data_IF_845918993657
#
_entry.id   IF_845918993657
#
_cell.length_a   1.000
_cell.length_b   1.000
_cell.length_c   1.000
_cell.angle_alpha   90.00
_cell.angle_beta   90.00
_cell.angle_gamma   90.00
#
_symmetry.space_group_name_H-M   'P 1'
#
loop_
_entity.id
_entity.type
_entity.pdbx_description
1 polymer ?
#
# COMPACT_ATOMS: atom_id res chain seq x y z
N UNK A 1 28.54 8.52 34.41
CA UNK A 1 29.25 7.29 33.41
C UNK A 1 27.05 6.87 33.64
N UNK A 2 26.85 6.98 34.61
CA UNK A 2 24.91 6.77 34.23
C UNK A 2 24.02 7.59 33.32
N UNK A 3 24.36 9.37 33.63
CA UNK A 3 23.78 10.34 33.11
C UNK A 3 24.30 9.85 31.45
N UNK A 4 25.56 9.28 30.86
CA UNK A 4 25.65 8.91 29.25
C UNK A 4 25.01 7.69 29.04
N UNK A 5 24.73 6.86 29.69
CA UNK A 5 24.21 5.77 29.35
C UNK A 5 21.92 5.66 29.42
N UNK A 6 22.00 6.65 30.18
CA UNK A 6 20.92 6.99 30.19
C UNK A 6 20.32 8.10 29.20
N UNK A 7 21.06 9.07 28.71
CA UNK A 7 21.41 9.50 27.51
C UNK A 7 21.29 8.80 26.21
N UNK A 8 22.04 7.68 26.44
CA UNK A 8 22.19 6.78 25.30
C UNK A 8 20.70 6.02 25.14
N UNK A 9 19.91 5.59 26.37
CA UNK A 9 18.81 5.26 26.26
C UNK A 9 17.47 5.84 26.04
N UNK A 10 17.66 6.99 26.39
CA UNK A 10 17.28 8.57 25.95
C UNK A 10 16.93 8.93 24.54
N UNK A 11 17.71 8.14 23.89
CA UNK A 11 18.50 8.74 22.42
C UNK A 11 17.55 7.66 21.31
N UNK A 12 16.83 7.09 21.78
CA UNK A 12 15.85 6.18 21.38
C UNK A 12 14.66 7.19 20.44
N UNK A 13 15.44 7.93 19.62
CA UNK A 13 14.37 8.71 18.53
C UNK A 13 13.55 7.92 17.72
N UNK A 14 12.03 7.97 18.13
CA UNK A 14 10.66 7.53 17.86
C UNK A 14 11.00 8.79 16.41
N UNK A 15 10.93 8.47 15.14
CA UNK A 15 10.52 9.21 13.95
C UNK A 15 9.27 9.59 14.21
N UNK A 16 8.80 10.88 13.56
CA UNK A 16 7.67 11.36 14.30
C UNK A 16 6.22 11.09 13.24
N UNK A 17 6.73 11.09 12.02
CA UNK A 17 5.69 11.14 10.76
C UNK A 17 5.78 9.35 10.82
N UNK A 18 6.16 8.62 10.58
CA UNK A 18 5.79 7.21 10.51
C UNK A 18 4.36 7.23 11.10
N UNK A 19 3.73 7.22 12.11
CA UNK A 19 2.62 6.62 12.30
C UNK A 19 1.81 7.75 11.62
N UNK A 20 2.07 8.44 11.62
CA UNK A 20 0.73 9.71 10.74
C UNK A 20 0.86 8.89 9.24
N UNK A 21 1.74 8.58 8.04
CA UNK A 21 1.67 7.76 7.18
C UNK A 21 1.13 6.08 7.41
N UNK A 22 1.29 5.88 8.51
CA UNK A 22 0.44 4.58 8.48
C UNK A 22 -1.10 4.67 8.60
N UNK A 23 -1.29 5.58 9.17
CA UNK A 23 -2.78 6.29 9.60
C UNK A 23 -3.36 6.09 8.03
N UNK A 24 -2.41 7.20 7.44
CA UNK A 24 -3.08 7.58 5.79
C UNK A 24 -3.17 6.24 4.57
N UNK A 25 -2.05 5.58 5.10
CA UNK A 25 -1.99 4.29 4.50
C UNK A 25 -3.09 3.65 4.36
N UNK A 26 -3.37 3.04 5.77
CA UNK A 26 -4.49 2.20 6.36
C UNK A 26 -5.43 3.12 6.16
N UNK A 27 -5.86 3.96 5.92
CA UNK A 27 -7.59 5.13 5.44
C UNK A 27 -7.63 4.78 3.63
N UNK A 28 -6.27 5.06 3.35
CA UNK A 28 -6.37 4.57 2.03
C UNK A 28 -6.62 3.06 1.26
N UNK A 29 -5.83 2.35 2.16
CA UNK A 29 -5.95 0.74 1.92
C UNK A 29 -7.66 0.22 2.40
N UNK A 30 -8.16 0.59 3.61
CA UNK A 30 -9.48 -0.08 4.02
C UNK A 30 -10.24 0.55 2.98
N UNK A 31 -10.48 1.53 2.47
CA UNK A 31 -11.04 2.68 1.65
C UNK A 31 -11.28 1.63 -0.29
N UNK A 32 -10.33 0.74 -0.31
CA UNK A 32 -9.81 0.03 -1.63
C UNK A 32 -11.10 -1.08 -1.47
N UNK A 33 -11.49 -1.36 -0.24
CA UNK A 33 -12.15 -2.65 0.05
C UNK A 33 -13.50 -2.56 -0.33
N UNK A 34 -14.17 -1.25 0.56
CA UNK A 34 -15.44 -0.65 0.49
C UNK A 34 -16.09 -0.15 -0.93
N UNK A 35 -15.02 0.47 -1.82
CA UNK A 35 -14.92 1.11 -3.01
C UNK A 35 -14.58 -0.08 -4.29
N UNK A 36 -14.50 -1.55 -3.64
CA UNK A 36 -14.25 -2.89 -4.98
C UNK A 36 -15.72 -2.84 -5.43
N UNK A 37 -16.66 -3.10 -4.84
CA UNK A 37 -17.75 -3.05 -4.99
C UNK A 37 -18.44 -2.05 -5.79
N UNK A 38 -17.93 -1.01 -5.89
CA UNK A 38 -18.71 -0.16 -6.79
C UNK A 38 -17.93 -0.03 -8.09
N UNK A 39 -18.44 -0.34 -9.20
CA UNK A 39 -17.72 -0.62 -10.48
C UNK A 39 -18.37 0.52 -10.48
N UNK A 40 -17.29 2.05 -11.73
CA UNK A 40 -17.18 2.87 -12.25
C UNK A 40 -16.73 2.88 -13.62
N UNK A 41 -18.02 3.85 -14.38
CA UNK A 41 -17.65 3.97 -16.10
C UNK A 41 -17.16 5.14 -16.08
N UNK A 42 -16.01 5.23 -16.64
CA UNK A 42 -15.05 6.80 -17.10
C UNK A 42 -15.17 6.50 -18.91
N UNK A 43 -15.84 6.95 -19.28
CA UNK A 43 -15.92 6.77 -20.74
C UNK A 43 -15.77 5.47 -20.95
N UNK A 44 -15.03 4.94 -22.03
CA UNK A 44 -14.40 3.39 -22.05
C UNK A 44 -13.85 2.62 -21.00
N UNK A 45 -13.39 3.47 -19.96
CA UNK A 45 -13.05 2.59 -18.78
C UNK A 45 -13.89 2.14 -18.04
N UNK A 46 -14.06 0.34 -17.75
CA UNK A 46 -14.94 0.13 -16.39
C UNK A 46 -13.62 -0.64 -15.39
N UNK A 47 -14.14 0.22 -14.19
CA UNK A 47 -13.10 -0.49 -13.26
C UNK A 47 -13.88 -0.41 -11.70
N UNK A 48 -13.36 -0.64 -11.17
CA UNK A 48 -14.01 -0.91 -9.62
C UNK A 48 -13.09 0.45 -8.82
N UNK A 49 -13.92 0.57 -7.90
CA UNK A 49 -13.54 2.34 -6.78
C UNK A 49 -12.65 2.19 -6.59
N UNK A 50 -11.83 0.97 -5.97
CA UNK A 50 -10.43 0.68 -5.36
C UNK A 50 -9.71 1.26 -5.81
N UNK A 51 -9.63 1.37 -7.63
CA UNK A 51 -8.29 1.33 -8.14
C UNK A 51 -8.21 3.17 -8.28
N UNK A 52 -9.42 3.76 -7.86
CA UNK A 52 -8.56 5.49 -7.73
C UNK A 52 -8.13 5.78 -6.40
N UNK A 53 -8.07 4.86 -5.61
CA UNK A 53 -7.30 5.30 -4.35
C UNK A 53 -6.05 4.24 -4.07
N UNK A 54 -6.17 2.99 -4.99
CA UNK A 54 -4.48 2.35 -5.00
C UNK A 54 -3.37 3.15 -5.21
N UNK A 55 -3.16 4.47 -6.02
CA UNK A 55 -1.73 4.61 -6.12
C UNK A 55 -1.15 5.45 -5.19
N UNK A 56 -2.16 6.13 -4.32
CA UNK A 56 -2.09 6.84 -2.79
C UNK A 56 -1.13 5.68 -1.82
N UNK A 57 -1.80 4.22 -2.20
CA UNK A 57 -1.10 3.11 -1.13
C UNK A 57 0.86 3.13 -1.32
N UNK A 58 0.89 3.20 -2.65
CA UNK A 58 2.09 3.23 -3.33
C UNK A 58 2.89 4.04 -3.11
N UNK A 59 2.48 5.02 -3.02
CA UNK A 59 2.73 6.63 -2.74
C UNK A 59 3.45 6.64 -1.71
N UNK A 60 2.39 6.60 -0.33
CA UNK A 60 2.78 6.05 0.78
C UNK A 60 4.44 5.58 1.15
N UNK A 61 4.12 4.33 0.57
CA UNK A 61 5.16 3.05 0.98
C UNK A 61 6.47 3.75 0.26
N UNK A 62 6.39 4.30 -1.00
CA UNK A 62 7.62 4.69 -1.68
C UNK A 62 8.32 6.19 -0.75
N UNK A 63 7.50 6.61 -0.58
CA UNK A 63 8.14 7.98 0.42
C UNK A 63 8.86 7.43 1.73
N UNK A 64 7.88 6.69 2.43
CA UNK A 64 8.00 5.96 3.88
C UNK A 64 9.85 5.06 3.53
N UNK A 65 9.56 4.26 2.84
CA UNK A 65 10.81 3.73 2.17
C UNK A 65 11.88 4.28 1.68
N UNK A 66 11.78 5.20 0.99
CA UNK A 66 12.82 6.28 1.17
C UNK A 66 13.57 7.09 2.16
N UNK A 67 12.24 7.31 2.91
CA UNK A 67 13.17 8.17 3.98
C UNK A 67 13.72 7.38 5.11
N UNK A 68 12.98 6.37 5.22
CA UNK A 68 13.12 5.76 6.47
C UNK A 68 13.35 4.17 6.68
N UNK A 69 13.66 4.20 5.22
CA UNK A 69 13.72 2.88 4.90
C UNK A 69 13.25 1.66 4.73
N UNK A 70 14.09 0.28 4.35
CA UNK A 70 12.87 -0.54 3.94
C UNK A 70 11.75 -1.88 5.19
N UNK A 71 12.62 -1.29 6.40
CA UNK A 71 12.21 -1.89 7.33
C UNK A 71 10.40 -1.37 8.04
N UNK A 72 10.18 -0.41 7.52
CA UNK A 72 8.94 0.61 7.69
C UNK A 72 7.75 0.53 7.01
N UNK A 73 7.93 0.58 5.14
CA UNK A 73 6.86 0.42 4.43
C UNK A 73 6.63 -1.32 4.37
N UNK A 74 7.82 -2.56 5.02
CA UNK A 74 7.55 -3.81 5.20
C UNK A 74 6.51 -3.85 6.53
N UNK A 75 6.71 -3.23 7.31
CA UNK A 75 5.85 -3.18 8.60
C UNK A 75 4.41 -2.59 7.99
N UNK A 76 4.16 -1.70 7.53
CA UNK A 76 3.16 -0.91 7.37
C UNK A 76 2.23 -2.06 6.13
N UNK A 77 2.91 -2.65 5.16
CA UNK A 77 2.11 -3.88 4.24
C UNK A 77 1.39 -5.02 5.08
N UNK A 78 2.31 -5.34 6.78
CA UNK A 78 1.92 -6.13 7.56
C UNK A 78 0.57 -5.60 8.24
N UNK A 79 0.85 -4.53 8.52
CA UNK A 79 -0.29 -4.30 9.24
C UNK A 79 -1.31 -3.79 8.62
N UNK A 80 -1.29 -3.84 7.47
CA UNK A 80 -2.41 -3.36 6.09
C UNK A 80 -3.22 -4.76 5.97
N UNK A 81 -2.29 -5.77 6.00
CA UNK A 81 -2.52 -7.44 5.51
C UNK A 81 -3.78 -7.49 6.98
N UNK A 82 -3.09 -7.38 8.04
CA UNK A 82 -3.69 -7.62 9.26
C UNK A 82 -5.02 -7.38 9.07
N UNK A 83 -4.72 -5.58 9.40
CA UNK A 83 -6.24 -4.73 9.15
C UNK A 83 -6.86 -5.03 8.30
N UNK A 84 -6.95 -5.38 7.27
CA UNK A 84 -7.73 -5.69 5.79
C UNK A 84 -8.30 -7.35 6.02
N UNK A 85 -7.53 -8.28 6.80
CA UNK A 85 -8.29 -9.28 7.12
C UNK A 85 -9.62 -9.47 8.40
N UNK A 86 -8.81 -8.33 9.33
CA UNK A 86 -10.00 -8.01 10.60
C UNK A 86 -10.63 -7.32 9.79
N UNK A 87 -10.81 -6.28 8.99
CA UNK A 87 -11.84 -5.35 8.68
C UNK A 87 -13.15 -6.65 7.80
N UNK A 88 -12.50 -7.53 6.99
CA UNK A 88 -13.25 -8.57 6.37
C UNK A 88 -14.14 -9.11 7.37
N UNK A 89 -13.91 -9.84 8.42
CA UNK A 89 -14.30 -10.57 9.45
C UNK A 89 -15.40 -9.83 10.02
N UNK A 90 -15.17 -8.89 10.33
CA UNK A 90 -16.11 -7.51 11.16
C UNK A 90 -16.98 -7.17 10.34
N UNK A 91 -16.69 -6.92 8.82
CA UNK A 91 -18.05 -6.14 7.97
C UNK A 91 -18.97 -7.30 7.41
N UNK A 92 -18.11 -8.73 7.07
CA UNK A 92 -19.18 -9.85 6.99
C UNK A 92 -20.00 -10.18 8.30
N UNK A 93 -18.96 -10.74 9.36
CA UNK A 93 -19.99 -10.79 10.63
C UNK A 93 -20.72 -10.29 10.87
N UNK A 94 -20.62 -8.73 10.91
CA UNK A 94 -22.40 -7.48 11.38
C UNK A 94 -23.02 -7.68 10.16
N UNK A 95 -22.44 -7.62 8.70
CA UNK A 95 -23.41 -7.52 7.97
C UNK A 95 -24.55 -8.74 7.86
N UNK A 96 -24.39 -9.88 8.20
CA UNK A 96 -25.08 -11.11 8.32
C UNK A 96 -25.95 -11.35 9.64
N UNK A 97 -26.38 -10.35 10.48
CA UNK A 97 -26.73 -10.19 12.06
C UNK A 97 -28.41 -10.10 11.46
N UNK A 98 -28.98 -10.21 12.23
CA UNK A 98 -30.62 -10.22 11.98
C UNK A 98 -30.85 -8.93 11.88
N UNK A 99 -31.42 -7.63 11.33
CA UNK A 99 -31.40 -6.84 11.06
C UNK A 99 -33.31 -6.60 11.75
N UNK A 100 -33.65 -5.30 11.86
CA UNK A 100 -34.92 -5.02 12.57
C UNK A 100 -35.52 -4.63 11.43
N UNK A 101 -36.84 -5.19 11.16
CA UNK A 101 -37.86 -4.99 10.48
C UNK A 101 -38.28 -3.63 9.68
N UNK A 102 -37.95 -2.88 10.25
CA UNK A 102 -37.94 -1.21 9.72
C UNK A 102 -36.96 -0.38 9.12
N UNK A 103 -36.06 -1.42 8.94
CA UNK A 103 -35.01 -1.47 7.93
C UNK A 103 -34.89 -2.14 6.73
N UNK A 104 -35.55 -0.67 5.04
CA UNK A 104 -35.86 -1.45 4.11
C UNK A 104 -35.06 -1.84 3.50
N UNK A 105 -33.57 -1.31 3.62
CA UNK A 105 -32.26 -2.07 2.30
C UNK A 105 -31.35 -2.73 2.99
N UNK A 106 -31.93 -3.56 3.93
CA UNK A 106 -30.75 -4.51 4.24
C UNK A 106 -30.14 -5.26 3.35
N UNK A 107 -30.91 -6.15 2.36
CA UNK A 107 -29.93 -6.80 1.15
C UNK A 107 -28.88 -5.75 0.48
N UNK A 108 -29.14 -4.51 0.90
CA UNK A 108 -28.19 -3.42 0.01
C UNK A 108 -26.43 -4.03 0.49
N UNK A 109 -26.54 -4.14 2.00
CA UNK A 109 -25.69 -4.55 2.63
C UNK A 109 -24.75 -5.74 1.89
N UNK A 110 -25.45 -6.94 2.00
CA UNK A 110 -25.25 -7.99 1.19
C UNK A 110 -24.61 -7.62 -0.15
N UNK A 111 -25.08 -6.86 -1.31
CA UNK A 111 -24.67 -6.75 -2.24
C UNK A 111 -23.26 -6.21 -2.27
N UNK A 112 -22.95 -5.00 -1.53
CA UNK A 112 -22.15 -4.23 -1.11
C UNK A 112 -20.86 -5.18 -0.63
N UNK A 113 -20.98 -6.00 0.20
CA UNK A 113 -19.80 -6.97 1.24
C UNK A 113 -19.88 -8.06 0.99
N UNK A 114 -20.71 -9.01 0.23
CA UNK A 114 -20.58 -10.43 0.42
C UNK A 114 -19.51 -10.87 -0.42
N UNK A 115 -19.04 -9.96 -1.51
CA UNK A 115 -17.73 -10.01 -2.16
C UNK A 115 -16.56 -9.72 -1.23
N UNK A 116 -16.57 -9.24 -0.53
CA UNK A 116 -15.48 -8.70 0.60
C UNK A 116 -14.23 -9.50 0.97
N UNK A 117 -15.11 -10.87 0.97
CA UNK A 117 -13.79 -11.53 1.07
C UNK A 117 -12.78 -12.11 -0.11
N UNK A 118 -13.37 -12.24 -1.12
CA UNK A 118 -12.94 -12.47 -2.41
C UNK A 118 -12.15 -11.21 -2.89
N UNK A 119 -12.89 -10.09 -3.10
CA UNK A 119 -11.36 -8.65 -3.04
C UNK A 119 -10.19 -8.62 -1.58
N UNK A 120 -10.56 -9.04 -0.58
CA UNK A 120 -9.65 -9.40 0.52
C UNK A 120 -8.68 -10.29 0.06
N UNK A 121 -9.00 -11.57 0.24
CA UNK A 121 -8.11 -12.41 -0.27
C UNK A 121 -7.02 -12.37 -1.43
N UNK A 122 -8.21 -11.61 -2.85
CA UNK A 122 -6.84 -11.24 -3.87
C UNK A 122 -6.19 -10.00 -3.86
N UNK A 123 -6.32 -9.48 -2.99
CA UNK A 123 -5.98 -8.04 -2.58
C UNK A 123 -4.85 -8.30 -1.55
N UNK A 124 -4.65 -9.52 -0.69
CA UNK A 124 -3.72 -9.51 -0.01
C UNK A 124 -2.78 -10.18 -0.96
N UNK A 125 -2.88 -10.99 -1.40
CA UNK A 125 -2.10 -11.94 -2.35
C UNK A 125 -1.20 -10.66 -3.24
N UNK A 126 -1.94 -9.81 -3.70
CA UNK A 126 -1.75 -8.66 -4.69
C UNK A 126 -0.70 -7.98 -4.01
N UNK A 127 -1.55 -7.08 -2.91
CA UNK A 127 -0.29 -6.72 -2.32
C UNK A 127 0.66 -7.05 -1.47
N UNK A 128 0.71 -8.28 -1.21
CA UNK A 128 2.17 -8.90 -0.96
C UNK A 128 3.13 -9.67 -1.80
N UNK A 129 2.86 -9.64 -3.13
CA UNK A 129 3.50 -10.00 -4.04
C UNK A 129 4.11 -8.31 -4.74
N UNK A 130 2.96 -7.52 -4.82
CA UNK A 130 3.38 -6.12 -6.02
C UNK A 130 4.33 -5.39 -4.81
N UNK A 131 3.51 -4.77 -3.43
CA UNK A 131 4.18 -3.98 -3.05
C UNK A 131 5.38 -4.12 -2.58
N UNK A 132 5.46 -5.69 -1.81
CA UNK A 132 6.72 -6.22 -1.78
C UNK A 132 8.08 -6.01 -2.58
N UNK A 133 7.33 -6.36 -3.66
CA UNK A 133 8.33 -6.24 -5.02
C UNK A 133 8.61 -4.19 -5.14
N UNK A 134 7.57 -3.63 -5.04
CA UNK A 134 8.33 -2.26 -5.34
C UNK A 134 8.59 -1.56 -4.62
N UNK A 135 8.91 -2.12 -2.95
CA UNK A 135 9.64 -1.75 -1.94
C UNK A 135 10.72 -2.14 -2.08
N UNK A 136 11.16 -3.61 -2.46
CA UNK A 136 12.39 -4.36 -2.58
C UNK A 136 13.65 -3.09 -3.47
N UNK A 137 12.34 -3.27 -4.55
CA UNK A 137 13.48 -2.72 -6.17
C UNK A 137 14.10 -0.80 -5.74
N UNK A 138 12.80 -0.37 -4.76
CA UNK A 138 13.21 1.12 -4.38
C UNK A 138 14.71 1.42 -3.47
N UNK A 139 14.61 0.26 -2.50
CA UNK A 139 15.70 0.08 -2.13
C UNK A 139 16.99 -0.12 -2.03
N UNK A 140 16.89 -1.03 -3.10
CA UNK A 140 18.24 -1.54 -3.93
C UNK A 140 18.77 -0.65 -4.55
N UNK A 141 17.51 0.30 -5.78
CA UNK A 141 18.53 1.03 -6.20
C UNK A 141 18.81 2.40 -5.51
N UNK A 142 18.30 2.49 -4.28
CA UNK A 142 18.67 3.57 -3.54
C UNK A 142 20.37 3.15 -3.35
N UNK A 143 20.86 2.29 -3.18
CA UNK A 143 22.25 1.87 -2.71
C UNK A 143 22.96 1.99 -3.98
N UNK A 144 22.43 1.50 -5.12
CA UNK A 144 23.45 1.28 -6.50
C UNK A 144 23.18 2.60 -7.17
N UNK A 145 22.16 3.38 -6.83
CA UNK A 145 22.52 4.73 -7.42
C UNK A 145 22.60 6.00 -6.09
N UNK A 146 23.33 5.63 -5.15
CA UNK A 146 23.61 6.33 -4.03
C UNK A 146 22.58 7.55 -3.68
N UNK A 147 21.19 7.03 -3.92
CA UNK A 147 20.24 8.06 -3.27
C UNK A 147 20.17 8.74 -4.49
N UNK A 148 20.89 8.71 -5.62
CA UNK A 148 20.07 9.72 -7.06
C UNK A 148 19.05 9.39 -7.43
N UNK A 149 18.45 10.07 -8.36
CA UNK A 149 17.39 9.97 -9.17
C UNK A 149 15.85 9.41 -8.22
N UNK A 150 15.45 9.41 -7.57
CA UNK A 150 14.60 9.71 -6.82
C UNK A 150 13.05 9.71 -7.45
N UNK A 151 12.82 10.33 -8.38
CA UNK A 151 11.65 10.30 -9.22
C UNK A 151 11.65 9.47 -10.07
N UNK A 152 12.72 8.43 -10.87
CA UNK A 152 12.70 7.52 -12.19
C UNK A 152 12.27 6.32 -10.79
N UNK A 153 13.27 6.06 -10.00
CA UNK A 153 13.03 4.71 -9.21
C UNK A 153 12.00 4.63 -8.65
N UNK A 154 11.19 5.57 -8.04
CA UNK A 154 10.06 5.22 -7.41
C UNK A 154 8.61 5.03 -8.35
N UNK A 155 8.92 5.98 -9.46
CA UNK A 155 8.03 5.95 -10.85
C UNK A 155 8.31 4.18 -11.63
N UNK A 156 9.18 3.10 -11.41
CA UNK A 156 9.86 3.02 -11.84
C UNK A 156 9.70 1.25 -10.66
N UNK A 157 9.67 1.52 -9.65
CA UNK A 157 9.64 0.39 -8.88
C UNK A 157 7.73 0.27 -8.92
N UNK A 158 7.00 1.19 -8.33
CA UNK A 158 5.49 1.47 -8.65
C UNK A 158 5.19 1.06 -9.44
N UNK A 159 5.24 1.23 -10.63
CA UNK A 159 5.24 0.63 -12.19
C UNK A 159 4.97 -0.89 -12.16
N UNK A 160 6.51 -1.36 -11.59
CA UNK A 160 6.76 -2.84 -11.58
C UNK A 160 4.96 -3.89 -10.58
N UNK A 161 5.69 -2.96 -9.48
CA UNK A 161 4.77 -3.57 -8.59
C UNK A 161 3.22 -3.42 -8.76
N UNK A 162 2.82 -2.58 -9.52
CA UNK A 162 1.69 -2.17 -9.37
C UNK A 162 1.11 -3.00 -10.77
N UNK A 163 1.71 -3.20 -11.56
CA UNK A 163 2.04 -4.46 -13.33
C UNK A 163 1.52 -5.79 -12.25
N UNK A 164 2.78 -6.45 -11.80
CA UNK A 164 2.47 -7.36 -10.58
C UNK A 164 0.95 -7.33 -10.08
N UNK A 165 0.83 -6.86 -8.83
CA UNK A 165 -0.41 -6.40 -8.22
C UNK A 165 -1.68 -6.11 -9.18
N UNK A 166 -2.29 -5.48 -10.20
CA UNK A 166 -2.93 -5.50 -11.08
C UNK A 166 -3.42 -7.29 -11.90
N UNK A 167 -2.33 -7.41 -12.13
CA UNK A 167 -2.23 -8.98 -13.04
C UNK A 167 -3.07 -9.92 -11.82
N UNK A 168 -2.20 -10.07 -10.31
CA UNK A 168 -2.68 -11.25 -9.38
C UNK A 168 -4.02 -10.76 -8.90
N UNK A 169 -4.88 -9.48 -8.41
CA UNK A 169 -6.17 -9.02 -8.48
C UNK A 169 -7.20 -9.36 -8.94
N UNK A 170 -7.26 -9.12 -10.42
CA UNK A 170 -7.58 -8.56 -11.45
C UNK A 170 -7.99 -10.06 -11.88
N UNK A 171 -7.11 -11.00 -11.89
CA UNK A 171 -7.08 -12.85 -12.04
C UNK A 171 -8.15 -13.20 -11.24
N UNK A 172 -7.87 -12.99 -9.60
CA UNK A 172 -8.35 -13.46 -8.67
C UNK A 172 -10.17 -13.26 -8.96
N UNK A 173 -10.48 -11.70 -8.96
CA UNK A 173 -11.40 -11.05 -8.94
C UNK A 173 -12.51 -11.37 -9.53
N UNK A 174 -11.81 -11.44 -11.31
CA UNK A 174 -12.78 -11.17 -12.20
C UNK A 174 -13.08 -12.45 -13.06
N UNK A 175 -11.83 -13.65 -13.23
CA UNK A 175 -11.55 -14.74 -13.41
C UNK A 175 -13.00 -15.71 -13.25
N UNK A 176 -13.60 -15.95 -14.42
CA UNK A 176 -14.94 -17.03 -14.20
C UNK A 176 -15.84 -15.94 -14.20
N UNK A 177 -15.63 -14.86 -13.77
CA UNK A 177 -16.96 -14.14 -14.00
C UNK A 177 -17.61 -13.06 -14.90
N UNK A 178 -16.05 -12.14 -15.92
CA UNK A 178 -16.07 -11.31 -17.08
C UNK A 178 -15.60 -12.69 -17.88
N UNK A 179 -15.23 -11.69 -19.26
CA UNK A 179 -15.14 -12.53 -20.58
C UNK A 179 -13.95 -11.94 -20.71
N UNK A 180 -12.71 -12.79 -21.44
CA UNK A 180 -11.22 -12.39 -20.90
C UNK A 180 -10.93 -11.44 -21.62
N UNK A 181 -11.72 -10.99 -22.83
CA UNK A 181 -11.27 -10.08 -23.31
C UNK A 181 -11.30 -8.84 -22.66
N UNK A 182 -12.61 -8.67 -22.00
CA UNK A 182 -12.79 -7.44 -21.17
C UNK A 182 -11.87 -7.54 -20.29
N UNK A 183 -11.81 -8.47 -19.12
CA UNK A 183 -10.80 -8.34 -18.16
C UNK A 183 -9.23 -7.91 -18.61
N UNK A 184 -9.03 -8.41 -19.71
CA UNK A 184 -8.02 -8.21 -20.56
C UNK A 184 -7.91 -6.43 -20.86
N UNK A 185 -8.73 -5.89 -20.98
CA UNK A 185 -9.10 -4.40 -21.35
C UNK A 185 -9.01 -3.71 -19.85
N UNK A 186 -9.81 -4.26 -19.29
CA UNK A 186 -10.05 -3.35 -17.83
C UNK A 186 -8.49 -3.24 -17.08
N UNK A 187 -7.62 -4.71 -17.35
CA UNK A 187 -6.49 -4.54 -16.78
C UNK A 187 -5.44 -3.73 -17.38
N UNK A 188 -5.32 -3.20 -18.46
CA UNK A 188 -4.65 -2.81 -19.33
C UNK A 188 -5.45 -1.02 -18.95
N UNK A 189 -6.35 -0.66 -18.87
CA UNK A 189 -6.97 0.72 -18.55
C UNK A 189 -6.87 0.90 -16.93
N UNK A 190 -6.90 0.06 -16.27
CA UNK A 190 -6.64 0.26 -14.50
C UNK A 190 -5.24 0.19 -14.18
N UNK A 191 -4.52 -0.17 -15.07
CA UNK A 191 -2.80 -0.56 -15.23
C UNK A 191 -2.06 1.08 -15.49
N UNK A 192 -2.74 1.56 -17.06
CA UNK A 192 -3.05 2.75 -17.03
C UNK A 192 -3.44 4.02 -16.62
N UNK A 193 -4.64 4.08 -15.89
CA UNK A 193 -5.06 4.80 -15.17
C UNK A 193 -4.02 5.38 -13.82
N UNK A 194 -3.54 4.01 -13.04
CA UNK A 194 -2.70 4.12 -12.01
C UNK A 194 -0.82 4.44 -12.71
N UNK A 195 -0.52 4.02 -13.35
CA UNK A 195 0.49 5.30 -13.62
C UNK A 195 1.02 6.28 -14.43
N UNK A 196 -0.65 6.99 -14.58
CA UNK A 196 -0.90 8.31 -14.73
C UNK A 196 -0.95 8.84 -13.42
N UNK A 197 -1.28 8.16 -12.95
CA UNK A 197 -1.44 8.98 -11.41
C UNK A 197 -0.32 8.71 -10.74
N UNK A 198 0.34 7.62 -10.36
CA UNK A 198 1.98 7.77 -10.04
C UNK A 198 3.08 8.83 -11.01
N UNK A 199 2.96 8.89 -11.88
CA UNK A 199 3.46 10.15 -12.84
C UNK A 199 2.90 11.30 -12.08
N UNK A 200 1.70 11.49 -12.03
CA UNK A 200 1.61 12.81 -11.48
C UNK A 200 1.99 12.65 -9.45
N UNK A 201 1.56 11.99 -8.67
CA UNK A 201 2.07 11.80 -7.42
C UNK A 201 3.80 11.67 -7.15
N UNK A 202 4.31 11.61 -8.11
CA UNK A 202 5.66 11.28 -8.16
C UNK A 202 6.85 12.48 -7.31
N UNK A 203 5.57 13.81 -8.31
CA UNK A 203 6.41 15.06 -7.93
C UNK A 203 6.14 15.97 -6.27
N UNK A 204 4.69 15.45 -6.25
CA UNK A 204 4.58 16.28 -4.49
C UNK A 204 5.03 15.13 -3.53
N UNK A 205 5.36 13.50 -3.89
CA UNK A 205 6.24 12.97 -2.91
C UNK A 205 7.54 13.07 -2.71
N UNK A 206 8.50 14.06 -4.05
CA UNK A 206 9.37 14.35 -3.94
C UNK A 206 10.15 15.68 -2.68
N UNK A 207 9.20 15.92 -3.30
CA UNK A 207 8.47 17.26 -2.00
C UNK A 207 8.80 17.17 -0.89
N UNK A 208 7.97 15.97 -0.69
CA UNK A 208 7.67 15.64 0.67
C UNK A 208 8.62 14.59 0.94
N UNK A 209 9.63 13.51 0.55
CA UNK A 209 10.49 13.05 0.72
C UNK A 209 12.00 14.08 1.47
N UNK A 210 12.31 15.17 0.36
CA UNK A 210 13.11 16.45 1.33
C UNK A 210 12.76 16.82 2.21
N UNK A 211 12.04 17.20 2.28
CA UNK A 211 11.30 17.72 3.51
C UNK A 211 11.01 16.78 5.00
N UNK A 212 10.78 15.68 4.20
CA UNK A 212 11.02 14.53 5.96
C UNK A 212 12.07 14.39 6.43
N UNK A 213 13.35 14.04 5.24
CA UNK A 213 14.50 13.91 5.20
C UNK A 213 15.05 14.59 6.38
N UNK A 214 14.87 16.41 5.66
CA UNK A 214 15.42 17.52 6.17
C UNK A 214 14.70 17.23 8.42
N UNK A 215 13.71 17.35 8.22
CA UNK A 215 13.54 17.82 9.52
C UNK A 215 13.69 16.88 10.64
N UNK A 216 13.28 15.52 9.74
CA UNK A 216 13.92 14.14 10.98
C UNK A 216 15.43 13.74 10.83
N UNK A 217 15.95 14.33 10.34
CA UNK A 217 17.67 14.17 9.95
C UNK A 217 17.81 13.17 9.61
N UNK A 218 17.12 12.62 8.91
CA UNK A 218 17.42 10.93 8.23
C UNK A 218 17.88 10.70 6.85
N UNK A 219 18.51 10.14 6.48
CA UNK A 219 18.43 9.40 5.08
C UNK A 219 18.91 7.36 5.38
N UNK A 220 18.26 6.75 5.15
CA UNK A 220 18.53 5.10 5.02
C UNK A 220 19.15 4.66 3.75
N UNK A 221 20.07 3.97 4.01
CA UNK A 221 20.68 3.30 3.37
C UNK A 221 20.35 1.81 3.21
N UNK A 222 19.81 0.67 2.91
CA UNK A 222 19.44 -0.40 3.30
C UNK A 222 20.69 -1.56 2.50
N UNK A 223 21.88 -1.11 3.20
CA UNK A 223 23.25 -2.25 3.18
C UNK A 223 23.31 -3.22 3.48
N UNK A 224 22.69 -3.59 4.72
CA UNK A 224 22.75 -4.74 5.47
C UNK A 224 21.53 -4.91 6.14
N UNK A 225 20.34 -4.49 5.30
CA UNK A 225 18.88 -4.83 5.27
C UNK A 225 18.65 -6.48 5.08
N UNK A 226 17.73 -7.55 5.87
CA UNK A 226 17.50 -8.40 5.29
C UNK A 226 16.22 -8.00 5.33
N UNK A 227 16.24 -8.48 3.57
CA UNK A 227 15.06 -8.24 2.80
C UNK A 227 13.71 -9.40 2.59
N UNK A 228 14.11 -10.18 3.90
CA UNK A 228 12.78 -11.06 3.95
C UNK A 228 11.96 -10.67 3.99
N UNK A 229 10.49 -10.62 3.96
CA UNK A 229 8.93 -10.30 3.91
C UNK A 229 8.78 -10.19 5.25
N UNK A 230 9.33 -11.42 6.20
CA UNK A 230 8.55 -12.73 6.99
C UNK A 230 9.44 -12.03 8.49
N UNK A 231 10.68 -10.93 8.19
CA UNK A 231 11.21 -10.83 9.21
C UNK A 231 10.57 -9.49 9.72
N UNK A 232 10.03 -9.12 11.03
CA UNK A 232 9.36 -8.00 11.67
C UNK A 232 10.72 -7.25 12.31
N UNK A 233 11.74 -7.71 13.04
CA UNK A 233 12.70 -6.97 13.49
C UNK A 233 12.85 -5.41 13.15
N UNK A 234 12.82 -4.49 14.07
CA UNK A 234 13.11 -3.18 14.12
C UNK A 234 14.62 -3.09 13.94
N UNK A 235 15.84 -3.65 13.19
CA UNK A 235 16.94 -2.91 13.83
C UNK A 235 17.09 -1.85 13.37
N UNK A 236 17.67 -1.24 14.51
CA UNK A 236 17.92 0.20 15.11
C UNK A 236 19.44 0.43 13.77
N UNK A 237 18.80 1.98 13.22
CA UNK A 237 19.26 2.61 12.09
C UNK A 237 21.06 2.95 12.83
N UNK A 238 22.20 2.27 12.37
CA UNK A 238 23.46 2.43 13.06
C UNK A 238 23.62 4.27 12.11
N UNK A 239 23.04 5.09 12.25
CA UNK A 239 23.72 6.17 11.48
C UNK A 239 25.82 6.30 11.96
N UNK A 240 26.03 5.80 10.51
CA UNK A 240 27.53 6.14 10.52
C UNK A 240 27.43 7.95 10.52
#
# INVERSE_FOLDING_TARGET
MQSMLLDKLSSKRQYKYPLLLLGLYLTALLATVCLASRITQIGPMLEPGGIFIFPFTFCICDIVGEVYGYTYPRLFIWIGIISEVLFSLIVIGVSHLPAPEFLTEVDAYKIVFDPTLRYVCSGLLGLFVGEFANIYILAKWKIHLKGRLYLLRSLLSTVFGQAILTVIVDLLNYSGVIKGSDLFWMMLCGFFWKFCCALIMVFPSWILVKYLKKIENVDHYDIHTNFNPFVLEMKEVRLI
#
